data_IF_442571379701
#
_entry.id   IF_442571379701
#
_cell.length_a   1.000
_cell.length_b   1.000
_cell.length_c   1.000
_cell.angle_alpha   90.00
_cell.angle_beta   90.00
_cell.angle_gamma   90.00
#
_symmetry.space_group_name_H-M   'P 1'
#
loop_
_entity.id
_entity.type
_entity.pdbx_description
1 polymer ?
#
# COMPACT_ATOMS: atom_id res chain seq x y z
N UNK A 1 -14.54 7.74 26.21
CA UNK A 1 -13.02 6.71 25.85
C UNK A 1 -14.70 5.46 26.12
N UNK A 2 -14.54 4.22 25.28
CA UNK A 2 -15.70 2.91 25.30
C UNK A 2 -16.28 3.52 24.48
N UNK A 3 -15.91 3.68 23.09
CA UNK A 3 -16.37 3.35 21.87
C UNK A 3 -16.89 1.72 21.05
N UNK A 4 -16.39 0.73 21.98
CA UNK A 4 -16.37 -0.67 22.51
C UNK A 4 -17.75 -1.03 21.50
N UNK A 5 -18.93 -0.70 21.46
CA UNK A 5 -19.88 -1.40 21.82
C UNK A 5 -21.31 -0.88 20.71
N UNK A 6 -20.61 0.05 19.94
CA UNK A 6 -21.69 0.91 19.02
C UNK A 6 -22.25 -0.57 17.90
N UNK A 7 -23.60 -0.74 17.16
CA UNK A 7 -24.31 -1.05 16.11
C UNK A 7 -23.13 -0.98 14.94
N UNK A 8 -22.85 0.18 14.83
CA UNK A 8 -21.23 0.39 13.73
C UNK A 8 -20.14 -0.15 13.76
N UNK A 9 -19.85 -0.28 15.22
CA UNK A 9 -18.53 -1.44 14.95
C UNK A 9 -18.77 -2.98 14.27
N UNK A 10 -19.79 -3.53 15.36
CA UNK A 10 -20.12 -4.62 14.78
C UNK A 10 -20.42 -4.69 13.32
N UNK A 11 -21.12 -3.43 12.94
CA UNK A 11 -21.48 -3.90 11.49
C UNK A 11 -20.18 -4.19 10.81
N UNK A 12 -19.26 -3.05 10.47
CA UNK A 12 -17.90 -3.00 10.26
C UNK A 12 -17.39 -4.21 10.61
N UNK A 13 -17.33 -4.91 11.46
CA UNK A 13 -16.27 -6.07 11.61
C UNK A 13 -17.05 -7.36 11.40
N UNK A 14 -18.55 -7.06 11.07
CA UNK A 14 -18.85 -8.59 9.85
C UNK A 14 -18.81 -8.02 8.29
N UNK A 15 -18.75 -6.64 8.16
CA UNK A 15 -18.49 -6.46 6.72
C UNK A 15 -17.12 -6.93 6.32
N UNK A 16 -16.10 -6.72 7.00
CA UNK A 16 -14.56 -6.68 7.17
C UNK A 16 -14.60 -8.54 7.07
N UNK A 17 -15.10 -9.54 7.84
CA UNK A 17 -15.06 -10.85 7.94
C UNK A 17 -15.68 -11.34 6.67
N UNK A 18 -17.10 -10.69 6.02
CA UNK A 18 -17.37 -10.93 4.84
C UNK A 18 -16.61 -10.92 4.21
N UNK A 19 -15.89 -9.73 3.81
CA UNK A 19 -15.20 -9.76 2.24
C UNK A 19 -13.75 -10.06 2.01
N UNK A 20 -13.06 -11.02 3.59
CA UNK A 20 -12.01 -11.41 3.94
C UNK A 20 -12.15 -13.02 3.17
N UNK A 21 -13.43 -13.73 3.69
CA UNK A 21 -14.08 -15.02 3.27
C UNK A 21 -14.45 -14.75 1.83
N UNK A 22 -15.10 -13.72 1.22
CA UNK A 22 -15.24 -13.87 -0.14
C UNK A 22 -14.10 -13.88 -1.41
N UNK A 23 -13.03 -12.95 -0.66
CA UNK A 23 -11.85 -12.90 -1.27
C UNK A 23 -11.46 -14.17 -1.42
N UNK A 24 -10.70 -14.55 -0.64
CA UNK A 24 -10.43 -16.09 -0.36
C UNK A 24 -10.96 -17.17 -0.93
N UNK A 25 -12.61 -17.15 -0.81
CA UNK A 25 -13.21 -18.72 -2.09
C UNK A 25 -13.30 -17.98 -3.11
N UNK A 26 -13.18 -16.62 -3.51
CA UNK A 26 -13.42 -16.81 -5.17
C UNK A 26 -12.25 -16.81 -5.96
N UNK A 27 -10.95 -15.83 -5.15
CA UNK A 27 -9.90 -15.85 -5.66
C UNK A 27 -8.42 -16.49 -5.02
N UNK A 28 -8.43 -16.89 -3.67
CA UNK A 28 -7.77 -17.60 -3.24
C UNK A 28 -6.82 -16.72 -2.26
N UNK A 29 -6.96 -15.24 -2.53
CA UNK A 29 -6.20 -14.44 -2.14
C UNK A 29 -6.27 -13.87 -0.26
N UNK A 30 -5.07 -14.28 0.09
CA UNK A 30 -5.37 -13.60 1.57
C UNK A 30 -5.14 -12.02 2.20
N UNK A 31 -5.44 -11.54 2.85
CA UNK A 31 -5.41 -10.15 3.13
C UNK A 31 -4.16 -9.90 3.42
N UNK A 32 -3.10 -8.34 3.18
CA UNK A 32 -2.46 -8.25 3.47
C UNK A 32 -2.51 -7.35 4.57
N UNK A 33 -1.48 -6.77 5.26
CA UNK A 33 -1.53 -6.32 6.65
C UNK A 33 -2.49 -4.73 6.53
N UNK A 34 -2.86 -4.32 5.17
CA UNK A 34 -2.86 -2.84 4.91
C UNK A 34 -4.84 -3.33 5.42
N UNK A 35 -5.46 -4.46 5.13
CA UNK A 35 -6.70 -4.93 5.04
C UNK A 35 -7.40 -4.62 7.06
N UNK A 36 -6.12 -5.44 8.04
CA UNK A 36 -6.86 -5.22 9.24
C UNK A 36 -6.50 -3.73 9.68
N UNK A 37 -5.46 -3.53 9.07
CA UNK A 37 -5.15 -1.86 9.97
C UNK A 37 -5.74 -0.75 9.19
N UNK A 38 -6.50 -0.74 8.18
CA UNK A 38 -7.87 0.24 7.70
C UNK A 38 -8.59 0.03 9.09
N UNK A 39 -9.62 -0.88 8.84
CA UNK A 39 -10.33 -0.59 10.02
C UNK A 39 -9.88 -0.60 11.78
N UNK A 40 -8.61 -0.92 11.95
CA UNK A 40 -7.53 -0.71 13.52
C UNK A 40 -8.07 0.98 13.68
N UNK A 41 -7.31 1.48 12.45
CA UNK A 41 -7.32 3.37 12.22
C UNK A 41 -8.68 3.71 12.85
N UNK A 42 -9.52 3.21 11.65
CA UNK A 42 -11.16 3.80 12.03
C UNK A 42 -11.68 3.66 13.20
N UNK A 43 -11.53 2.52 14.04
CA UNK A 43 -12.22 2.36 15.28
C UNK A 43 -11.43 3.68 16.39
N UNK A 44 -10.06 3.20 15.92
CA UNK A 44 -9.41 4.19 16.88
C UNK A 44 -9.96 5.51 16.76
N UNK A 45 -10.55 6.29 15.73
CA UNK A 45 -11.47 7.42 15.84
C UNK A 45 -10.60 8.30 14.67
N UNK A 46 -9.49 7.96 13.78
CA UNK A 46 -8.94 8.60 12.93
C UNK A 46 -9.71 8.45 11.27
N UNK A 47 -9.62 9.95 10.68
CA UNK A 47 -10.44 9.96 9.49
C UNK A 47 -9.61 9.23 8.44
N UNK A 48 -10.42 8.67 7.63
CA UNK A 48 -9.55 7.83 6.34
C UNK A 48 -7.81 8.31 5.59
N UNK A 49 -8.24 10.18 5.11
CA UNK A 49 -7.39 10.01 4.76
C UNK A 49 -5.90 10.62 5.65
N UNK A 50 -5.83 10.19 6.85
CA UNK A 50 -4.72 9.92 7.77
C UNK A 50 -4.48 8.64 7.85
N UNK A 51 -4.53 7.61 7.06
CA UNK A 51 -4.00 6.56 7.76
C UNK A 51 -2.74 6.32 6.75
N UNK A 52 -2.48 6.88 6.05
CA UNK A 52 -1.17 6.13 4.74
C UNK A 52 0.29 7.64 5.50
N UNK A 53 -0.30 8.78 6.00
CA UNK A 53 0.54 9.05 7.05
C UNK A 53 0.67 8.66 8.48
N UNK A 54 -0.24 8.19 8.74
CA UNK A 54 0.14 6.89 10.14
C UNK A 54 1.21 6.07 9.80
N UNK A 55 1.00 5.25 8.50
CA UNK A 55 2.03 4.14 7.87
C UNK A 55 3.35 4.92 7.92
N UNK A 56 3.21 6.38 7.08
CA UNK A 56 4.55 7.08 7.31
C UNK A 56 5.22 7.13 8.56
N UNK A 57 4.72 7.75 9.21
CA UNK A 57 5.36 7.14 10.86
C UNK A 57 6.31 6.36 11.27
N UNK A 58 5.41 4.83 11.15
CA UNK A 58 6.32 3.81 11.14
C UNK A 58 7.15 3.30 10.34
N UNK A 59 6.81 3.78 8.59
CA UNK A 59 7.74 3.47 7.91
C UNK A 59 9.45 3.67 7.68
N UNK A 60 8.81 5.34 8.10
CA UNK A 60 10.23 6.09 8.14
C UNK A 60 11.46 5.33 9.04
N UNK A 61 11.16 4.44 10.13
CA UNK A 61 11.97 4.26 10.34
C UNK A 61 13.16 2.69 9.79
N UNK A 62 12.16 2.35 9.00
CA UNK A 62 12.68 1.01 8.08
C UNK A 62 13.65 1.82 7.03
N UNK A 63 12.80 2.87 6.13
CA UNK A 63 13.25 3.60 5.21
C UNK A 63 14.54 4.03 5.70
N UNK A 64 15.01 4.81 6.65
CA UNK A 64 16.36 5.62 7.08
C UNK A 64 17.13 4.20 7.80
N UNK A 65 16.87 3.30 7.83
CA UNK A 65 17.74 2.26 7.87
C UNK A 65 18.17 1.64 6.75
N UNK A 66 17.31 1.07 5.70
CA UNK A 66 17.76 0.85 4.41
C UNK A 66 18.34 2.27 4.07
N UNK A 67 18.36 3.10 3.68
CA UNK A 67 18.82 4.67 3.43
C UNK A 67 20.74 4.23 4.16
N UNK A 68 20.74 3.91 5.50
CA UNK A 68 21.74 4.09 6.30
C UNK A 68 22.56 2.92 5.50
N UNK A 69 21.91 2.01 5.47
CA UNK A 69 22.77 0.49 4.91
C UNK A 69 23.39 0.75 3.28
N UNK A 70 22.65 0.90 2.41
CA UNK A 70 22.97 1.83 1.28
C UNK A 70 24.18 2.76 1.28
N UNK A 71 24.23 3.76 2.06
CA UNK A 71 25.04 4.68 1.64
C UNK A 71 26.50 4.41 2.41
N UNK A 72 26.33 2.84 3.54
CA UNK A 72 27.86 2.53 3.94
C UNK A 72 28.73 1.42 2.64
N UNK A 73 27.41 0.70 2.50
CA UNK A 73 27.57 -0.11 1.50
C UNK A 73 27.00 -0.02 -0.56
N UNK A 74 27.22 1.39 -0.84
CA UNK A 74 26.82 1.47 -2.36
C UNK A 74 27.59 1.03 -3.33
N UNK A 75 26.23 0.75 -4.05
CA UNK A 75 25.90 0.43 -5.53
C UNK A 75 25.32 1.13 -6.22
N UNK A 76 25.40 1.43 -7.78
CA UNK A 76 24.25 2.47 -8.22
C UNK A 76 23.53 1.24 -9.16
N UNK A 77 22.13 1.18 -8.57
CA UNK A 77 20.72 0.58 -8.95
C UNK A 77 20.68 1.07 -10.57
N UNK A 78 21.28 0.25 -11.31
CA UNK A 78 20.92 1.19 -12.98
C UNK A 78 20.46 -0.22 -13.64
N UNK A 79 18.78 -0.88 -13.65
CA UNK A 79 18.69 -1.45 -14.63
C UNK A 79 18.74 -1.26 -15.95
N UNK A 80 18.64 -2.41 -17.02
CA UNK A 80 18.49 -2.22 -18.10
C UNK A 80 17.43 -2.31 -18.24
N UNK A 81 16.32 -1.60 -19.95
CA UNK A 81 14.99 -2.10 -20.61
C UNK A 81 15.38 -2.54 -22.00
N UNK A 82 14.35 -3.52 -22.52
CA UNK A 82 14.19 -3.67 -23.63
C UNK A 82 13.35 -3.09 -24.51
N UNK A 83 13.87 -2.58 -24.99
CA UNK A 83 12.80 -1.33 -26.03
C UNK A 83 12.16 -2.03 -27.18
N UNK A 84 10.37 -2.29 -26.91
CA UNK A 84 9.83 -2.43 -27.84
C UNK A 84 9.00 -1.51 -28.71
N UNK A 85 9.33 -0.13 -28.66
CA UNK A 85 8.64 0.48 -29.95
C UNK A 85 8.73 0.72 -31.26
N UNK A 86 8.41 1.39 -31.72
CA UNK A 86 8.78 1.36 -32.99
C UNK A 86 10.36 1.74 -33.97
N UNK A 87 10.61 0.96 -34.72
CA UNK A 87 12.28 1.20 -35.26
C UNK A 87 12.35 2.58 -35.53
N UNK A 88 13.73 2.72 -35.55
CA UNK A 88 14.56 4.12 -36.04
C UNK A 88 13.79 5.02 -37.10
N UNK A 89 12.97 5.94 -37.44
CA UNK A 89 12.46 6.67 -38.27
C UNK A 89 12.82 8.29 -38.34
N UNK A 90 12.73 8.85 -39.70
CA UNK A 90 13.34 9.95 -39.66
C UNK A 90 11.69 11.04 -39.30
N UNK A 91 12.48 12.15 -38.91
CA UNK A 91 11.92 13.16 -38.60
C UNK A 91 11.15 13.60 -39.70
N UNK A 92 9.65 14.00 -39.97
CA UNK A 92 9.61 14.77 -41.03
C UNK A 92 9.70 15.91 -41.12
N UNK A 93 10.28 16.11 -42.20
CA UNK A 93 10.50 17.97 -42.83
C UNK A 93 9.40 18.45 -43.32
N UNK A 94 8.62 19.12 -42.74
CA UNK A 94 7.36 20.05 -42.92
C UNK A 94 7.61 20.46 -44.32
N UNK A 95 6.35 20.06 -44.89
CA UNK A 95 6.04 20.93 -46.35
C UNK A 95 5.77 22.65 -46.15
#
# INVERSE_FOLDING_TARGET
>A
MARAASPEVTRLATLHAALRRAMLARKGIHPNLDYPAGLAYHLMGFDTPTFTPIFVMSRITGWTAHITEQLAHNALIRPLASYDGPAQRPVPTGS
#
